data_IF_684229743473
#
_entry.id   IF_684229743473
#
_cell.length_a   1.000
_cell.length_b   1.000
_cell.length_c   1.000
_cell.angle_alpha   90.00
_cell.angle_beta   90.00
_cell.angle_gamma   90.00
#
_symmetry.space_group_name_H-M   'P 1'
#
loop_
_entity.id
_entity.type
_entity.pdbx_description
1 polymer ?
#
# COMPACT_ATOMS: atom_id res chain seq x y z
N UNK A 1 -43.32 -58.70 -36.50
CA UNK A 1 -44.65 -58.16 -37.14
C UNK A 1 -46.05 -57.88 -36.41
N UNK A 2 -46.94 -56.87 -36.12
CA UNK A 2 -46.51 -55.81 -36.90
C UNK A 2 -47.03 -54.83 -36.17
N UNK A 3 -46.44 -53.28 -36.31
CA UNK A 3 -46.25 -52.39 -35.91
C UNK A 3 -47.60 -51.23 -35.74
N UNK A 4 -47.77 -49.96 -34.84
CA UNK A 4 -48.26 -48.78 -35.54
C UNK A 4 -49.71 -48.63 -34.19
N UNK A 5 -49.53 -47.50 -33.38
CA UNK A 5 -49.25 -46.07 -34.62
C UNK A 5 -48.91 -45.09 -33.17
N UNK A 6 -48.66 -43.90 -33.11
CA UNK A 6 -48.62 -42.17 -32.90
C UNK A 6 -47.58 -41.64 -33.44
N UNK A 7 -48.51 -40.56 -34.47
CA UNK A 7 -48.73 -40.05 -34.79
C UNK A 7 -47.83 -38.37 -34.84
N UNK A 8 -47.38 -37.68 -36.17
CA UNK A 8 -46.34 -36.72 -36.58
C UNK A 8 -46.76 -35.58 -36.04
N UNK A 9 -46.05 -34.56 -35.85
CA UNK A 9 -45.88 -33.10 -35.21
C UNK A 9 -44.32 -32.54 -35.41
N UNK A 10 -44.79 -31.56 -36.85
CA UNK A 10 -43.77 -30.52 -37.22
C UNK A 10 -42.45 -30.58 -37.20
N UNK A 11 -42.17 -30.79 -38.95
CA UNK A 11 -40.98 -30.16 -39.34
C UNK A 11 -40.60 -28.85 -39.25
N UNK A 12 -39.43 -28.75 -38.83
CA UNK A 12 -38.37 -27.56 -38.32
C UNK A 12 -37.04 -28.23 -39.19
N UNK A 13 -37.03 -26.95 -39.87
CA UNK A 13 -35.55 -26.98 -40.94
C UNK A 13 -34.24 -26.95 -40.15
N UNK A 14 -33.21 -27.75 -39.88
CA UNK A 14 -31.94 -27.57 -39.34
C UNK A 14 -31.73 -26.33 -39.70
N UNK A 15 -30.91 -24.93 -38.97
CA UNK A 15 -30.17 -24.07 -39.30
C UNK A 15 -28.64 -24.77 -39.43
N UNK A 16 -28.23 -24.80 -40.39
CA UNK A 16 -26.80 -24.59 -40.54
C UNK A 16 -25.93 -23.98 -39.48
N UNK A 17 -25.62 -24.30 -38.27
CA UNK A 17 -24.61 -24.26 -37.41
C UNK A 17 -23.51 -24.79 -37.82
N UNK A 18 -22.33 -23.83 -38.70
CA UNK A 18 -21.02 -23.87 -38.84
C UNK A 18 -20.29 -24.47 -37.61
N UNK A 19 -19.57 -25.47 -37.46
CA UNK A 19 -18.79 -25.89 -36.50
C UNK A 19 -18.08 -24.70 -36.01
N UNK A 20 -17.88 -24.22 -34.67
CA UNK A 20 -17.33 -23.30 -34.26
C UNK A 20 -15.96 -23.61 -34.00
N UNK A 21 -14.75 -22.90 -35.01
CA UNK A 21 -13.66 -22.51 -34.71
C UNK A 21 -13.15 -23.64 -33.56
N UNK A 22 -11.91 -24.35 -33.21
CA UNK A 22 -11.59 -25.01 -31.47
C UNK A 22 -10.70 -23.79 -31.80
N UNK A 23 -11.58 -22.86 -30.35
CA UNK A 23 -10.92 -21.96 -29.43
C UNK A 23 -9.56 -22.25 -29.09
N UNK A 24 -8.70 -21.93 -29.52
CA UNK A 24 -7.22 -22.65 -29.23
C UNK A 24 -6.96 -21.89 -27.78
N UNK A 25 -6.63 -22.53 -26.61
CA UNK A 25 -6.10 -21.71 -25.44
C UNK A 25 -5.02 -21.49 -25.70
N UNK A 26 -4.71 -20.45 -24.95
CA UNK A 26 -2.94 -19.63 -25.67
C UNK A 26 -2.19 -20.41 -25.49
N UNK A 27 -1.33 -20.74 -26.53
CA UNK A 27 0.05 -21.71 -26.78
C UNK A 27 0.71 -21.12 -25.65
N UNK A 28 1.16 -21.76 -24.93
CA UNK A 28 2.02 -22.09 -23.80
C UNK A 28 3.58 -22.05 -24.54
N UNK A 29 3.75 -21.15 -25.68
CA UNK A 29 5.18 -20.87 -25.79
C UNK A 29 6.04 -20.88 -24.94
N UNK A 30 7.41 -21.19 -25.33
CA UNK A 30 8.77 -21.71 -24.91
C UNK A 30 9.25 -20.89 -23.45
N UNK A 31 9.62 -21.28 -22.55
CA UNK A 31 10.21 -20.89 -21.31
C UNK A 31 10.82 -19.84 -21.40
N UNK A 32 10.39 -18.82 -20.95
CA UNK A 32 10.90 -17.25 -22.07
C UNK A 32 12.34 -17.09 -21.49
N UNK A 33 13.19 -16.89 -22.27
CA UNK A 33 14.61 -16.55 -22.15
C UNK A 33 14.90 -15.74 -21.45
N UNK A 34 15.12 -15.53 -20.24
CA UNK A 34 15.78 -14.79 -19.48
C UNK A 34 16.95 -14.78 -19.73
N UNK A 35 17.30 -13.26 -20.22
CA UNK A 35 18.79 -12.40 -20.36
C UNK A 35 19.58 -12.94 -19.33
N UNK A 36 20.71 -13.21 -19.47
CA UNK A 36 22.18 -13.06 -18.73
C UNK A 36 21.88 -12.48 -17.57
N UNK A 37 21.71 -10.56 -17.81
CA UNK A 37 22.43 -9.67 -17.17
C UNK A 37 20.45 -9.65 -16.25
N UNK A 38 19.42 -9.99 -16.41
CA UNK A 38 18.13 -9.90 -15.65
C UNK A 38 18.55 -11.36 -14.50
N UNK A 39 18.77 -12.24 -15.07
CA UNK A 39 18.91 -13.28 -14.16
C UNK A 39 19.92 -13.27 -13.14
N UNK A 40 21.22 -12.42 -13.50
CA UNK A 40 22.29 -12.29 -12.61
C UNK A 40 21.87 -11.00 -11.14
N UNK A 41 20.64 -10.23 -11.98
CA UNK A 41 20.11 -9.18 -11.28
C UNK A 41 19.37 -9.56 -10.07
N UNK A 42 18.71 -10.69 -10.36
CA UNK A 42 17.80 -11.57 -9.44
C UNK A 42 18.72 -12.14 -8.69
N UNK A 43 19.58 -13.13 -9.05
CA UNK A 43 20.85 -13.72 -8.21
C UNK A 43 21.18 -12.47 -7.03
N UNK A 44 21.82 -11.69 -7.93
CA UNK A 44 22.78 -10.67 -6.75
C UNK A 44 21.37 -9.62 -5.73
N UNK A 45 20.19 -10.18 -5.85
CA UNK A 45 19.03 -9.57 -4.86
C UNK A 45 18.66 -11.59 -4.08
N UNK A 46 19.13 -12.02 -4.40
CA UNK A 46 19.34 -12.95 -3.26
C UNK A 46 18.07 -13.93 -3.63
N UNK A 47 17.57 -13.74 -4.97
CA UNK A 47 16.12 -14.62 -5.40
C UNK A 47 16.68 -15.87 -5.58
N UNK A 48 15.72 -17.19 -5.45
CA UNK A 48 16.10 -18.46 -5.70
C UNK A 48 15.72 -18.05 -7.23
N UNK A 49 16.84 -19.76 -8.17
CA UNK A 49 16.76 -19.79 -9.39
C UNK A 49 15.38 -19.94 -9.83
N UNK A 50 14.63 -21.00 -9.26
CA UNK A 50 13.12 -21.77 -9.53
C UNK A 50 12.32 -20.42 -9.37
N UNK A 51 12.44 -19.64 -8.53
CA UNK A 51 11.26 -18.19 -8.84
C UNK A 51 11.72 -17.14 -9.39
N UNK A 52 12.94 -16.96 -9.85
CA UNK A 52 12.94 -16.39 -11.33
C UNK A 52 12.99 -16.83 -12.27
N UNK A 53 12.90 -18.15 -12.67
CA UNK A 53 12.61 -18.72 -13.82
C UNK A 53 10.45 -18.54 -13.82
N UNK A 54 10.02 -19.00 -12.57
CA UNK A 54 8.41 -18.53 -13.20
C UNK A 54 7.91 -17.75 -12.88
N UNK A 55 8.02 -16.54 -12.69
CA UNK A 55 7.95 -15.18 -11.99
C UNK A 55 8.75 -14.19 -13.22
N UNK A 56 9.61 -13.79 -13.60
CA UNK A 56 10.19 -12.98 -14.43
C UNK A 56 10.56 -13.71 -15.80
N UNK A 57 10.26 -12.60 -17.04
CA UNK A 57 10.31 -12.83 -18.16
C UNK A 57 10.80 -11.47 -18.92
N UNK A 58 11.87 -11.85 -19.22
CA UNK A 58 12.84 -10.89 -20.61
C UNK A 58 12.33 -10.10 -21.49
N UNK A 59 11.47 -8.77 -21.73
CA UNK A 59 10.69 -8.49 -22.60
C UNK A 59 11.79 -7.65 -23.48
N UNK A 60 11.66 -7.68 -24.63
CA UNK A 60 12.12 -6.52 -25.82
C UNK A 60 11.13 -6.44 -27.12
N UNK A 61 12.08 -4.97 -27.49
CA UNK A 61 10.89 -4.68 -28.38
C UNK A 61 9.79 -4.45 -28.55
N UNK A 62 8.42 -4.83 -29.67
CA UNK A 62 6.96 -4.50 -29.24
C UNK A 62 6.22 -4.76 -28.54
N UNK A 63 6.85 -5.80 -28.04
CA UNK A 63 6.92 -6.70 -26.65
C UNK A 63 5.95 -6.10 -25.68
N UNK A 64 7.08 -4.79 -25.05
CA UNK A 64 7.43 -4.07 -24.42
C UNK A 64 5.43 -2.83 -24.07
N UNK A 65 5.14 -2.81 -25.75
CA UNK A 65 3.91 -1.94 -25.52
C UNK A 65 2.83 -3.51 -25.26
N UNK A 66 2.90 -4.37 -25.56
CA UNK A 66 2.09 -5.59 -25.21
C UNK A 66 1.84 -5.18 -23.71
N UNK A 67 2.98 -5.36 -22.96
CA UNK A 67 3.43 -5.18 -21.35
C UNK A 67 2.58 -3.94 -20.87
N UNK A 68 3.00 -3.04 -21.41
CA UNK A 68 2.71 -1.44 -20.95
C UNK A 68 1.27 -0.86 -21.57
N UNK A 69 0.98 -1.57 -22.81
CA UNK A 69 -0.60 -0.91 -23.32
C UNK A 69 -1.30 -1.71 -23.28
N UNK A 70 -2.36 -1.64 -22.26
CA UNK A 70 -3.75 -2.28 -22.12
C UNK A 70 -4.36 -1.72 -23.25
N UNK A 71 -5.79 -2.81 -22.96
CA UNK A 71 -6.96 -2.62 -23.27
C UNK A 71 -7.70 -0.75 -22.98
N UNK A 72 -7.11 -0.70 -21.26
CA UNK A 72 -8.07 0.57 -20.52
C UNK A 72 -7.24 1.63 -21.24
N UNK A 73 -5.70 1.47 -22.32
CA UNK A 73 -5.74 3.09 -23.32
C UNK A 73 -7.04 3.24 -24.37
N UNK A 74 -6.96 4.63 -24.77
CA UNK A 74 -7.68 5.12 -25.92
C UNK A 74 -6.93 4.81 -27.00
N UNK A 75 -7.56 4.16 -28.15
CA UNK A 75 -7.07 3.99 -29.35
C UNK A 75 -7.91 5.15 -30.06
N UNK A 76 -7.33 4.66 -31.39
CA UNK A 76 -8.20 5.50 -32.92
C UNK A 76 -9.22 4.52 -33.23
N UNK A 77 -9.69 4.95 -34.52
CA UNK A 77 -10.67 4.76 -34.95
C UNK A 77 -10.27 3.32 -35.74
N UNK A 78 -8.95 3.20 -36.13
CA UNK A 78 -8.51 1.65 -36.62
C UNK A 78 -7.95 1.11 -35.53
N UNK A 79 -8.58 1.14 -34.09
CA UNK A 79 -7.85 0.36 -32.81
C UNK A 79 -6.26 0.57 -33.35
N UNK A 80 -5.82 1.09 -33.30
CA UNK A 80 -4.25 1.28 -33.08
C UNK A 80 -4.36 2.37 -31.90
N UNK A 81 -3.33 2.38 -30.93
CA UNK A 81 -2.95 3.51 -29.70
C UNK A 81 -2.66 4.79 -30.03
N UNK A 82 -2.87 5.54 -29.79
CA UNK A 82 -2.53 6.70 -29.90
C UNK A 82 -1.31 7.23 -29.72
N UNK A 83 -0.88 8.32 -31.14
CA UNK A 83 0.76 8.61 -30.86
C UNK A 83 1.34 9.38 -29.73
N UNK A 84 0.50 9.43 -28.85
CA UNK A 84 1.06 10.02 -27.57
C UNK A 84 1.58 8.69 -26.17
N UNK A 85 0.28 7.84 -26.99
CA UNK A 85 0.98 6.84 -25.98
C UNK A 85 2.37 5.64 -26.07
N UNK A 86 2.10 5.31 -27.90
CA UNK A 86 3.34 5.22 -28.09
C UNK A 86 4.54 6.14 -28.32
N UNK A 87 4.60 7.47 -28.20
CA UNK A 87 5.97 8.42 -27.76
C UNK A 87 6.45 8.22 -26.54
N UNK A 88 5.26 7.86 -25.86
CA UNK A 88 5.40 8.07 -24.32
C UNK A 88 7.03 6.52 -23.46
N UNK A 89 6.40 5.64 -24.58
CA UNK A 89 7.58 4.47 -24.64
C UNK A 89 7.85 4.06 -25.26
N UNK A 90 7.85 4.66 -26.65
CA UNK A 90 9.22 4.71 -27.61
C UNK A 90 10.42 4.54 -26.60
N UNK A 91 11.56 5.13 -26.06
CA UNK A 91 12.11 5.21 -25.16
C UNK A 91 12.80 3.54 -24.66
N UNK A 92 11.69 2.88 -24.88
CA UNK A 92 11.75 1.97 -23.44
C UNK A 92 11.73 0.64 -24.84
N UNK A 93 11.22 0.91 -26.17
CA UNK A 93 11.28 -0.32 -27.22
C UNK A 93 12.34 -0.02 -28.23
N UNK A 94 12.95 1.26 -28.65
CA UNK A 94 13.71 1.88 -29.31
C UNK A 94 15.04 2.01 -28.50
N UNK A 95 16.30 1.37 -28.68
CA UNK A 95 17.63 2.03 -28.14
C UNK A 95 17.27 3.17 -29.08
N UNK A 96 17.64 4.99 -28.33
CA UNK A 96 17.75 5.95 -29.17
C UNK A 96 19.35 6.20 -29.11
N UNK A 97 20.31 5.65 -30.00
CA UNK A 97 21.62 6.43 -30.13
C UNK A 97 21.42 7.64 -30.93
N UNK A 98 21.70 8.44 -30.18
CA UNK A 98 22.06 9.93 -31.22
C UNK A 98 23.03 9.31 -32.31
N UNK A 99 23.23 9.45 -33.16
CA UNK A 99 24.57 9.12 -34.46
C UNK A 99 23.99 10.54 -35.01
N UNK A 100 25.35 11.81 -34.65
CA UNK A 100 25.30 13.20 -35.22
C UNK A 100 25.55 12.64 -36.92
N UNK A 101 24.22 13.34 -37.52
CA UNK A 101 24.53 13.18 -38.84
C UNK A 101 25.68 14.16 -39.58
N UNK A 102 26.58 13.57 -39.75
CA UNK A 102 27.68 14.15 -40.60
C UNK A 102 27.05 14.37 -41.73
N UNK A 103 27.21 15.35 -42.07
CA UNK A 103 27.68 16.24 -43.78
C UNK A 103 26.24 15.47 -44.64
N UNK A 104 25.58 16.65 -45.34
CA UNK A 104 25.27 16.91 -46.79
C UNK A 104 24.53 18.36 -46.65
N UNK A 105 25.06 19.44 -47.13
CA UNK A 105 24.81 21.32 -46.83
C UNK A 105 23.86 21.42 -47.43
N UNK A 106 22.65 20.69 -48.51
CA UNK A 106 21.91 21.30 -49.03
C UNK A 106 20.13 20.88 -48.93
N UNK A 107 19.96 19.96 -47.93
CA UNK A 107 18.59 19.66 -47.71
C UNK A 107 18.09 19.56 -45.82
N UNK A 108 17.14 20.32 -45.37
CA UNK A 108 17.23 19.99 -44.46
C UNK A 108 15.70 18.66 -44.81
N UNK A 109 16.34 17.62 -45.08
CA UNK A 109 14.93 16.61 -44.65
C UNK A 109 15.60 15.97 -42.86
N UNK A 110 14.91 16.74 -41.74
CA UNK A 110 15.08 16.47 -40.32
C UNK A 110 14.19 14.56 -40.46
N UNK A 111 15.26 13.88 -41.05
CA UNK A 111 15.40 12.04 -41.10
C UNK A 111 16.32 11.99 -39.75
N UNK A 112 15.57 11.74 -38.83
CA UNK A 112 16.04 10.57 -37.50
C UNK A 112 16.11 9.29 -38.03
N UNK A 113 17.50 9.08 -37.90
CA UNK A 113 17.65 7.27 -38.94
C UNK A 113 17.62 6.95 -37.18
N UNK A 114 16.57 5.91 -36.96
CA UNK A 114 16.56 4.99 -35.86
C UNK A 114 17.25 3.43 -36.27
N UNK A 115 18.12 3.95 -36.08
CA UNK A 115 18.95 2.43 -35.61
C UNK A 115 18.45 1.68 -35.10
N UNK A 116 17.12 0.64 -34.76
CA UNK A 116 16.82 0.25 -34.14
C UNK A 116 17.31 -0.96 -33.38
N UNK A 117 18.11 -1.14 -32.30
CA UNK A 117 18.94 -1.98 -31.57
C UNK A 117 17.64 -2.22 -30.67
N UNK A 118 17.09 -3.04 -30.72
CA UNK A 118 15.61 -3.00 -29.16
C UNK A 118 16.17 -3.01 -27.87
N UNK A 119 15.51 -1.52 -27.33
CA UNK A 119 15.31 -1.69 -25.94
C UNK A 119 14.37 -2.36 -25.47
N UNK A 120 14.53 -3.12 -23.78
CA UNK A 120 13.88 -3.83 -23.57
C UNK A 120 13.93 -3.52 -21.92
N UNK A 121 13.88 -4.72 -21.03
CA UNK A 121 13.75 -5.16 -19.61
C UNK A 121 13.40 -6.78 -18.99
N UNK A 122 12.95 -6.57 -17.86
CA UNK A 122 12.35 -7.65 -17.57
C UNK A 122 10.84 -7.33 -16.77
N UNK A 123 10.05 -8.15 -16.70
CA UNK A 123 8.78 -8.34 -16.35
C UNK A 123 8.30 -9.59 -15.29
N UNK A 124 8.03 -8.65 -13.84
CA UNK A 124 7.16 -9.54 -13.51
C UNK A 124 5.83 -9.95 -13.41
N UNK A 125 5.54 -11.50 -13.34
CA UNK A 125 3.98 -12.34 -13.91
C UNK A 125 3.58 -12.26 -12.39
N UNK A 126 2.18 -12.21 -11.66
CA UNK A 126 1.77 -12.70 -10.12
C UNK A 126 0.57 -13.28 -10.80
N UNK A 127 0.18 -13.77 -9.55
CA UNK A 127 -1.26 -14.66 -9.74
C UNK A 127 -2.38 -13.63 -9.42
N UNK A 128 -3.33 -13.37 -9.42
CA UNK A 128 -4.45 -12.47 -8.72
C UNK A 128 -4.86 -12.62 -7.81
N UNK A 129 -4.94 -12.45 -6.43
CA UNK A 129 -5.50 -12.84 -5.33
C UNK A 129 -6.91 -12.90 -4.70
N UNK A 130 -7.35 -13.22 -5.35
CA UNK A 130 -8.82 -13.88 -5.44
C UNK A 130 -8.84 -14.96 -6.31
N UNK A 131 -8.77 -14.87 -7.57
CA UNK A 131 -9.15 -15.88 -8.31
C UNK A 131 -7.74 -17.42 -8.86
N UNK A 132 -6.56 -16.62 -7.99
CA UNK A 132 -5.39 -17.07 -8.13
C UNK A 132 -4.53 -17.74 -10.05
N UNK A 133 -5.50 -17.03 -10.72
CA UNK A 133 -4.94 -16.69 -12.10
C UNK A 133 -3.99 -16.15 -12.58
N UNK A 134 -2.96 -16.55 -13.07
CA UNK A 134 -1.86 -15.84 -13.53
C UNK A 134 -2.68 -13.71 -14.03
N UNK A 135 -2.41 -12.62 -14.06
CA UNK A 135 -3.03 -11.42 -14.76
C UNK A 135 -2.12 -10.79 -15.30
N UNK A 136 -2.27 -10.09 -16.07
CA UNK A 136 -1.36 -9.06 -16.65
C UNK A 136 0.05 -8.83 -15.72
N UNK A 137 1.21 -8.33 -15.93
CA UNK A 137 2.12 -7.69 -15.75
C UNK A 137 1.91 -7.15 -14.32
N UNK A 138 2.68 -7.35 -13.18
CA UNK A 138 2.83 -6.39 -11.77
C UNK A 138 3.73 -5.14 -12.19
N UNK A 139 4.46 -5.21 -12.64
CA UNK A 139 5.79 -4.67 -12.86
C UNK A 139 6.62 -5.03 -14.03
N UNK A 140 7.13 -3.40 -14.60
CA UNK A 140 8.26 -3.91 -15.68
C UNK A 140 9.13 -2.95 -15.67
N UNK A 141 10.53 -3.52 -15.37
CA UNK A 141 11.66 -2.54 -15.01
C UNK A 141 12.48 -2.27 -16.54
N UNK A 142 12.80 -1.20 -17.20
CA UNK A 142 13.49 -1.51 -18.37
C UNK A 142 14.28 -1.24 -17.96
N UNK A 143 15.49 -1.22 -18.91
CA UNK A 143 17.05 -1.73 -19.12
C UNK A 143 17.48 0.00 -19.19
N UNK A 144 17.11 0.49 -20.07
CA UNK A 144 16.99 2.08 -19.52
C UNK A 144 15.80 2.88 -19.55
N UNK A 145 15.56 3.42 -17.94
CA UNK A 145 14.38 3.80 -17.69
C UNK A 145 14.41 5.31 -18.58
N UNK A 146 12.95 5.68 -18.49
CA UNK A 146 12.92 6.96 -19.17
C UNK A 146 12.52 7.90 -17.78
N UNK A 147 13.30 9.28 -18.25
CA UNK A 147 13.04 10.38 -17.25
C UNK A 147 11.38 10.40 -16.88
N UNK A 148 11.27 11.02 -15.61
CA UNK A 148 9.83 11.67 -15.42
C UNK A 148 9.54 13.37 -15.62
N UNK A 149 9.04 14.15 -15.56
CA UNK A 149 9.06 15.51 -15.60
C UNK A 149 9.83 15.98 -15.06
N UNK A 150 10.61 15.77 -14.16
CA UNK A 150 11.01 16.25 -13.21
C UNK A 150 13.07 16.18 -13.66
N UNK A 151 13.19 15.14 -14.67
CA UNK A 151 14.66 14.65 -15.22
C UNK A 151 15.07 13.55 -14.20
N UNK A 152 13.49 13.15 -13.46
CA UNK A 152 14.40 11.14 -12.52
C UNK A 152 13.90 10.38 -13.41
N UNK A 153 14.85 9.42 -13.51
CA UNK A 153 14.95 8.08 -13.71
C UNK A 153 13.63 6.97 -13.69
N UNK A 154 12.24 6.68 -14.03
CA UNK A 154 11.36 5.80 -14.07
C UNK A 154 11.95 4.03 -13.73
N UNK A 155 12.00 4.07 -12.46
CA UNK A 155 12.87 2.61 -12.58
C UNK A 155 11.86 1.38 -12.76
N UNK A 156 10.63 1.90 -11.74
CA UNK A 156 9.59 0.49 -12.46
C UNK A 156 8.64 1.16 -13.26
N UNK A 157 7.73 0.43 -13.98
CA UNK A 157 7.02 1.33 -14.92
C UNK A 157 5.35 -0.12 -14.85
N UNK A 158 4.27 0.38 -14.70
CA UNK A 158 2.74 -0.45 -14.36
C UNK A 158 2.42 -0.06 -15.64
N UNK A 159 1.34 -0.43 -16.17
CA UNK A 159 0.26 -0.86 -17.43
C UNK A 159 -0.62 0.15 -17.03
N UNK A 160 -0.28 1.35 -18.38
CA UNK A 160 -0.93 2.31 -17.66
C UNK A 160 -2.62 2.33 -17.84
N UNK A 161 -2.87 3.52 -16.93
CA UNK A 161 -4.37 3.43 -16.32
C UNK A 161 -5.28 2.11 -15.25
N UNK A 162 -3.75 1.40 -15.33
CA UNK A 162 -4.51 -0.01 -13.92
C UNK A 162 -4.26 0.45 -12.59
N UNK A 163 -5.23 0.27 -12.31
CA UNK A 163 -4.89 0.64 -10.52
C UNK A 163 -4.23 -0.10 -10.23
N UNK A 164 -3.51 0.35 -9.42
CA UNK A 164 -2.56 -0.37 -8.25
C UNK A 164 -2.79 -1.72 -7.64
N UNK A 165 -2.27 -2.92 -7.54
CA UNK A 165 -2.63 -4.14 -6.72
C UNK A 165 -2.01 -4.80 -6.16
N UNK A 166 -2.54 -5.31 -5.38
CA UNK A 166 -1.38 -6.72 -4.54
C UNK A 166 -1.48 -7.82 -5.51
N UNK A 167 -0.56 -8.81 -5.09
CA UNK A 167 -0.43 -10.28 -5.86
C UNK A 167 0.01 -10.99 -5.38
N UNK A 168 0.30 -11.81 -6.11
CA UNK A 168 1.06 -13.12 -5.40
C UNK A 168 1.76 -14.26 -6.32
N UNK A 169 3.35 -14.46 -5.93
CA UNK A 169 4.17 -15.08 -6.81
C UNK A 169 3.31 -16.54 -7.26
N UNK A 170 4.20 -16.81 -8.26
CA UNK A 170 3.85 -17.86 -8.82
C UNK A 170 4.95 -19.04 -7.78
N UNK A 171 4.93 -20.53 -7.18
CA UNK A 171 5.64 -21.04 -6.39
C UNK A 171 6.05 -22.08 -7.02
N UNK A 172 7.15 -22.41 -7.36
CA UNK A 172 8.02 -24.11 -7.69
C UNK A 172 7.81 -24.50 -6.05
N UNK A 173 7.63 -25.82 -6.68
CA UNK A 173 7.99 -26.88 -5.56
C UNK A 173 9.41 -26.84 -4.98
N UNK A 174 10.16 -26.61 -4.88
CA UNK A 174 11.32 -26.56 -4.05
C UNK A 174 11.30 -25.79 -3.04
N UNK A 175 10.44 -24.57 -3.41
CA UNK A 175 10.15 -23.41 -2.21
C UNK A 175 9.03 -23.88 -1.35
N UNK A 176 7.65 -24.50 -1.89
CA UNK A 176 6.83 -24.70 -1.58
C UNK A 176 7.08 -26.04 -0.32
N UNK A 177 8.02 -26.80 -0.62
CA UNK A 177 8.67 -27.64 0.06
C UNK A 177 9.34 -27.12 1.63
N UNK A 178 10.26 -26.24 1.50
CA UNK A 178 10.95 -25.73 1.99
C UNK A 178 10.12 -24.91 2.89
N UNK A 179 8.87 -23.95 2.37
CA UNK A 179 8.40 -22.92 3.21
C UNK A 179 6.78 -24.23 4.29
N UNK A 180 6.52 -24.96 3.57
CA UNK A 180 6.01 -26.10 4.31
C UNK A 180 6.86 -26.80 5.69
N UNK A 181 7.63 -26.92 5.34
CA UNK A 181 8.81 -27.83 6.38
C UNK A 181 8.91 -27.07 7.21
N UNK A 182 9.33 -25.81 7.24
CA UNK A 182 9.71 -24.51 8.29
C UNK A 182 8.90 -24.27 8.88
N UNK A 183 6.97 -24.42 8.66
CA UNK A 183 6.34 -24.51 9.09
C UNK A 183 4.94 -25.21 9.64
N UNK A 184 5.58 -26.68 9.30
CA UNK A 184 4.91 -27.57 9.58
C UNK A 184 4.31 -27.55 11.36
N UNK A 185 5.05 -27.23 12.25
CA UNK A 185 4.44 -26.36 13.27
C UNK A 185 3.11 -26.11 13.25
N UNK A 186 2.87 -25.37 12.78
CA UNK A 186 1.11 -23.69 12.38
C UNK A 186 0.46 -24.69 11.65
N UNK A 187 0.56 -25.26 10.30
CA UNK A 187 -0.01 -26.12 9.34
C UNK A 187 -0.20 -27.71 9.20
N UNK A 188 -0.55 -28.12 8.82
CA UNK A 188 -0.50 -29.44 8.65
C UNK A 188 0.40 -29.70 6.84
N UNK A 189 1.24 -30.84 6.71
CA UNK A 189 1.81 -31.10 5.83
C UNK A 189 0.52 -31.70 4.81
N UNK A 190 1.01 -30.84 3.30
CA UNK A 190 -0.22 -30.88 2.62
C UNK A 190 -0.59 -32.12 1.99
N UNK A 191 -0.11 -33.08 2.53
CA UNK A 191 -0.45 -34.84 2.23
C UNK A 191 -1.21 -34.88 0.39
N UNK A 192 -2.38 -35.46 0.38
CA UNK A 192 -3.06 -35.85 -0.86
C UNK A 192 -3.86 -35.08 -1.46
N UNK A 193 -4.65 -34.25 -0.49
CA UNK A 193 -4.87 -32.83 -0.93
C UNK A 193 -4.67 -31.59 -1.59
N UNK A 194 -2.61 -31.29 -1.83
CA UNK A 194 -1.56 -30.93 -1.75
C UNK A 194 -0.35 -31.24 -2.36
N UNK A 195 -0.31 -32.16 -3.35
CA UNK A 195 0.48 -32.96 -3.87
C UNK A 195 1.76 -32.13 -4.72
N UNK A 196 2.97 -32.46 -4.09
CA UNK A 196 4.38 -31.99 -4.56
C UNK A 196 4.83 -32.54 -6.12
N UNK A 197 5.25 -31.61 -6.93
CA UNK A 197 5.35 -32.35 -8.19
C UNK A 197 6.67 -33.06 -7.86
N UNK A 198 6.90 -33.50 -8.65
CA UNK A 198 8.07 -35.05 -8.73
C UNK A 198 9.75 -33.95 -9.32
N UNK A 199 9.40 -32.69 -9.85
CA UNK A 199 10.50 -31.76 -10.81
C UNK A 199 10.52 -30.66 -9.45
N UNK A 200 11.45 -30.43 -8.59
CA UNK A 200 11.88 -29.38 -7.58
C UNK A 200 11.41 -27.56 -8.73
N UNK A 201 11.59 -27.56 -9.79
CA UNK A 201 10.84 -26.21 -10.56
C UNK A 201 9.34 -26.37 -10.88
N UNK A 202 8.94 -27.16 -10.94
CA UNK A 202 7.30 -27.50 -11.48
C UNK A 202 6.54 -26.60 -10.55
N UNK A 203 5.70 -25.66 -11.15
CA UNK A 203 4.60 -24.90 -10.21
C UNK A 203 4.02 -25.52 -9.15
N UNK A 204 4.04 -25.08 -7.75
CA UNK A 204 2.53 -25.38 -7.05
C UNK A 204 1.69 -24.53 -7.00
N UNK A 205 0.44 -24.67 -8.31
CA UNK A 205 -0.70 -23.25 -8.20
C UNK A 205 -1.45 -23.81 -7.03
N UNK A 206 -1.55 -25.26 -6.06
CA UNK A 206 -2.37 -24.95 -4.91
C UNK A 206 -1.81 -24.34 -3.48
N UNK A 207 -0.74 -23.85 -4.28
CA UNK A 207 0.10 -23.28 -2.64
C UNK A 207 -0.55 -21.98 -1.88
N UNK A 208 -0.98 -21.05 -2.82
CA UNK A 208 -1.84 -19.81 -1.89
C UNK A 208 -3.10 -20.87 -1.53
N UNK A 209 -3.87 -21.35 -2.46
CA UNK A 209 -4.94 -22.10 -1.61
C UNK A 209 -4.54 -22.58 -0.14
N UNK A 210 -3.29 -23.50 -0.16
CA UNK A 210 -2.94 -24.05 1.26
C UNK A 210 -2.72 -22.59 2.15
N UNK A 211 -2.22 -21.79 1.81
CA UNK A 211 -2.13 -20.60 2.55
C UNK A 211 -3.55 -19.79 2.86
N UNK A 212 -4.38 -19.94 2.22
CA UNK A 212 -5.77 -19.49 2.36
C UNK A 212 -6.43 -19.94 3.40
N UNK A 213 -5.82 -21.47 3.07
CA UNK A 213 -7.00 -22.64 4.27
C UNK A 213 -6.46 -22.73 5.56
N UNK A 214 -5.07 -21.97 5.84
CA UNK A 214 -4.36 -21.80 7.04
C UNK A 214 -4.34 -20.93 7.64
N UNK A 215 -5.05 -20.12 8.26
CA UNK A 215 -5.02 -18.48 8.47
C UNK A 215 -3.84 -18.28 9.01
N UNK A 216 -3.52 -19.25 10.33
CA UNK A 216 -2.68 -19.14 11.00
C UNK A 216 -1.06 -18.71 11.11
N UNK A 217 -1.00 -19.39 9.57
CA UNK A 217 0.39 -18.77 8.51
C UNK A 217 0.40 -17.47 8.94
N UNK A 218 1.90 -16.99 9.25
CA UNK A 218 1.94 -15.38 9.09
C UNK A 218 2.41 -14.76 8.02
N UNK A 219 1.70 -14.05 7.63
CA UNK A 219 1.93 -13.69 6.30
C UNK A 219 2.51 -11.87 6.65
N UNK A 220 3.64 -12.08 5.13
CA UNK A 220 4.64 -10.53 5.64
C UNK A 220 4.42 -9.42 4.04
N UNK A 221 4.07 -8.59 4.44
CA UNK A 221 3.45 -7.37 3.41
C UNK A 221 5.10 -6.51 2.96
N UNK A 222 5.37 -6.49 2.16
CA UNK A 222 6.25 -6.22 0.89
C UNK A 222 6.04 -4.69 0.18
N UNK A 223 6.61 -4.22 -0.31
CA UNK A 223 6.54 -3.64 -1.85
C UNK A 223 7.34 -4.03 -2.66
N UNK A 224 7.08 -4.58 -4.16
CA UNK A 224 7.49 -4.57 -5.04
C UNK A 224 8.15 -5.55 -5.40
N UNK A 225 8.38 -6.62 -6.46
CA UNK A 225 8.38 -7.93 -6.88
C UNK A 225 9.58 -8.64 -6.38
N UNK A 226 10.75 -7.43 -6.29
CA UNK A 226 12.03 -8.39 -5.67
C UNK A 226 12.20 -8.70 -4.22
N UNK A 227 11.66 -7.87 -3.63
CA UNK A 227 11.39 -8.24 -1.85
C UNK A 227 10.83 -9.11 -2.20
N UNK A 228 9.45 -9.20 -2.39
CA UNK A 228 8.49 -10.40 -2.73
C UNK A 228 9.36 -11.45 -2.46
N UNK A 229 10.12 -11.87 -4.01
CA UNK A 229 10.97 -12.94 -4.17
C UNK A 229 12.13 -13.28 -3.10
N UNK A 230 12.51 -11.98 -3.02
CA UNK A 230 13.82 -12.19 -2.17
C UNK A 230 13.45 -13.05 -0.74
N UNK A 231 12.23 -12.81 0.19
CA UNK A 231 11.60 -13.22 1.31
C UNK A 231 11.10 -14.76 1.11
N UNK A 232 10.18 -15.01 -0.39
CA UNK A 232 9.86 -16.57 -0.32
C UNK A 232 11.27 -17.21 -0.82
N UNK A 233 12.28 -17.19 -1.12
CA UNK A 233 13.66 -17.31 -0.81
C UNK A 233 14.43 -17.81 0.45
N UNK A 234 14.02 -16.88 0.99
CA UNK A 234 14.33 -17.11 2.73
C UNK A 234 12.90 -18.40 3.31
N UNK A 235 12.42 -18.49 2.79
CA UNK A 235 10.59 -19.55 2.81
C UNK A 235 10.01 -18.50 4.10
N UNK A 236 9.57 -17.40 3.81
CA UNK A 236 8.73 -16.70 4.82
C UNK A 236 7.79 -16.39 3.60
N UNK A 237 6.72 -16.17 3.90
CA UNK A 237 5.32 -16.43 3.14
C UNK A 237 4.93 -14.59 2.78
N UNK A 238 5.34 -13.88 1.57
CA UNK A 238 4.96 -12.54 1.40
C UNK A 238 3.88 -12.66 0.64
N UNK A 239 3.11 -11.39 1.11
CA UNK A 239 2.12 -10.66 -0.05
C UNK A 239 2.52 -9.51 -0.53
N UNK A 240 2.74 -9.38 -1.86
CA UNK A 240 3.01 -8.56 -2.42
C UNK A 240 2.12 -7.17 -2.62
N UNK A 241 2.93 -6.11 -2.60
CA UNK A 241 1.94 -4.80 -2.84
C UNK A 241 3.00 -4.21 -3.81
N UNK A 242 2.56 -3.98 -5.19
CA UNK A 242 2.71 -2.82 -6.43
C UNK A 242 3.91 -1.56 -5.68
N UNK A 243 2.79 -0.98 -4.51
CA UNK A 243 3.72 0.24 -4.07
C UNK A 243 2.70 0.08 -2.42
N UNK A 244 3.36 1.15 -1.62
CA UNK A 244 2.60 1.24 -0.24
C UNK A 244 1.49 1.55 -0.29
N UNK A 245 0.76 2.35 -1.31
CA UNK A 245 -0.48 3.10 -1.65
C UNK A 245 -1.69 1.36 -2.43
N UNK A 246 -1.15 0.28 -2.31
CA UNK A 246 -1.55 -0.59 -3.10
C UNK A 246 -2.75 -1.41 -2.45
N UNK A 247 -2.93 -0.72 -1.03
CA UNK A 247 -3.75 -1.66 -0.29
C UNK A 247 -5.37 -1.35 -0.39
N UNK A 248 -5.44 -0.29 -0.84
CA UNK A 248 -6.68 0.36 -0.97
C UNK A 248 -7.05 1.35 -2.55
N UNK A 249 -8.23 1.64 -2.79
CA UNK A 249 -8.62 1.91 -3.96
C UNK A 249 -8.09 4.18 -3.53
N UNK A 250 -7.82 4.12 -4.44
CA UNK A 250 -7.20 5.96 -3.83
C UNK A 250 -8.87 6.89 -3.46
N UNK A 251 -8.17 7.57 -2.05
CA UNK A 251 -9.43 8.44 -1.91
C UNK A 251 -10.01 7.81 -0.89
N UNK A 252 -10.04 6.49 -0.33
CA UNK A 252 -10.45 5.34 0.38
C UNK A 252 -9.68 5.15 1.20
N UNK A 253 -10.11 4.90 3.25
CA UNK A 253 -9.26 4.01 4.13
C UNK A 253 -9.67 2.41 4.18
N UNK A 254 -10.57 2.26 3.26
CA UNK A 254 -10.73 0.78 3.28
C UNK A 254 -9.93 -0.08 2.54
N UNK A 255 -9.96 -1.52 2.47
CA UNK A 255 -8.95 -2.43 1.95
C UNK A 255 -9.64 -2.93 1.34
N UNK A 256 -8.85 -3.33 0.14
CA UNK A 256 -9.18 -3.38 -1.54
C UNK A 256 -10.06 -4.89 -1.02
N UNK A 257 -10.99 -5.38 -1.53
CA UNK A 257 -11.73 -6.75 -1.19
C UNK A 257 -10.97 -7.72 -1.85
N UNK A 258 -10.04 -8.04 -2.70
CA UNK A 258 -9.23 -9.17 -3.03
C UNK A 258 -8.18 -9.22 -2.33
N UNK A 259 -8.03 -8.33 -1.33
CA UNK A 259 -6.84 -7.93 0.10
C UNK A 259 -7.37 -9.80 1.02
N UNK A 260 -8.87 -9.54 1.04
CA UNK A 260 -10.22 -9.89 2.61
C UNK A 260 -9.62 -11.49 2.27
N UNK A 261 -9.49 -12.50 1.30
CA UNK A 261 -9.49 -13.94 1.57
C UNK A 261 -8.06 -14.62 2.28
N UNK A 262 -7.22 -13.53 2.28
CA UNK A 262 -5.95 -13.96 2.66
C UNK A 262 -5.88 -13.02 4.34
N UNK A 263 -6.77 -12.08 4.50
CA UNK A 263 -6.83 -11.05 6.06
C UNK A 263 -7.80 -11.76 6.76
N UNK A 264 -8.04 -12.71 6.82
CA UNK A 264 -8.99 -13.19 8.16
C UNK A 264 -8.48 -12.41 9.25
N UNK A 265 -9.54 -12.55 10.05
CA UNK A 265 -9.21 -11.83 11.59
C UNK A 265 -8.35 -13.02 12.21
N UNK A 266 -7.34 -12.13 13.37
CA UNK A 266 -6.35 -12.93 14.06
C UNK A 266 -5.22 -13.26 12.77
N UNK A 267 -5.34 -12.99 11.51
CA UNK A 267 -4.32 -13.29 11.29
C UNK A 267 -2.83 -13.03 11.25
N UNK A 268 -1.86 -13.09 11.48
CA UNK A 268 -0.89 -12.91 11.89
C UNK A 268 0.12 -12.13 10.40
N UNK A 269 0.26 -10.80 10.49
CA UNK A 269 0.52 -10.07 9.39
C UNK A 269 1.87 -9.29 9.84
N UNK A 270 2.83 -8.74 9.22
CA UNK A 270 4.48 -8.34 9.33
C UNK A 270 4.17 -7.25 8.48
N UNK A 271 4.26 -5.50 8.25
CA UNK A 271 4.80 -5.07 7.33
C UNK A 271 6.32 -4.77 7.48
N UNK A 272 7.09 -5.45 6.10
CA UNK A 272 8.15 -5.03 5.78
C UNK A 272 8.24 -4.14 4.77
N UNK A 273 7.65 -2.69 4.99
CA UNK A 273 7.74 -1.86 3.66
C UNK A 273 9.48 -1.13 4.53
N UNK A 274 9.62 -0.43 3.02
CA UNK A 274 11.15 0.12 2.88
C UNK A 274 11.43 1.24 4.25
N UNK A 275 12.60 0.88 4.78
CA UNK A 275 13.24 2.17 6.11
C UNK A 275 13.98 3.31 5.22
N UNK A 276 13.21 4.58 4.22
CA UNK A 276 14.24 5.09 3.90
C UNK A 276 14.59 5.90 4.79
N UNK A 277 16.10 7.10 4.56
CA UNK A 277 16.47 7.86 5.27
C UNK A 277 16.01 9.46 5.11
N UNK A 278 15.46 9.29 3.83
CA UNK A 278 14.94 10.79 3.55
C UNK A 278 13.54 11.19 4.39
N UNK A 279 13.69 12.57 5.12
CA UNK A 279 12.68 12.60 6.32
C UNK A 279 11.25 13.15 5.32
N UNK A 280 11.11 13.69 4.19
CA UNK A 280 9.61 13.61 3.50
C UNK A 280 9.33 12.39 3.17
N UNK A 281 10.18 10.80 2.38
CA UNK A 281 9.71 9.82 2.53
C UNK A 281 9.50 9.30 3.52
N UNK A 282 10.23 9.24 4.86
CA UNK A 282 10.25 8.58 5.97
C UNK A 282 8.53 8.63 6.93
N UNK A 283 8.34 10.50 6.49
CA UNK A 283 6.82 11.20 7.16
C UNK A 283 5.73 10.35 6.15
N UNK A 284 6.08 9.99 4.79
CA UNK A 284 5.46 9.87 3.86
C UNK A 284 4.51 7.87 4.07
N UNK A 285 5.88 7.03 4.00
CA UNK A 285 6.00 5.14 4.12
C UNK A 285 5.67 5.63 5.52
N UNK A 286 6.04 6.10 6.74
CA UNK A 286 4.99 5.49 7.95
C UNK A 286 3.38 6.13 8.23
N UNK A 287 3.23 7.25 7.45
CA UNK A 287 1.92 7.48 7.34
C UNK A 287 0.71 6.15 6.59
N UNK A 288 1.63 5.89 5.21
CA UNK A 288 1.03 4.27 5.13
C UNK A 288 1.08 3.25 5.94
N UNK A 289 1.99 3.25 6.77
CA UNK A 289 1.70 1.72 7.86
C UNK A 289 0.85 1.93 8.26
N UNK A 290 0.17 3.47 8.88
CA UNK A 290 -0.15 3.65 9.77
C UNK A 290 -1.94 3.38 9.10
N UNK A 291 -1.69 4.02 8.14
CA UNK A 291 -3.10 3.72 7.64
C UNK A 291 -3.60 2.74 7.00
N UNK A 292 -2.62 1.77 6.44
CA UNK A 292 -2.86 -0.02 6.18
C UNK A 292 -3.13 -0.33 7.85
N UNK A 293 -2.09 -0.48 8.83
CA UNK A 293 -2.56 -1.20 10.00
C UNK A 293 -3.72 -0.12 10.33
N UNK A 294 -3.80 0.74 10.74
CA UNK A 294 -5.40 0.48 11.05
C UNK A 294 -6.51 0.37 10.31
N UNK A 295 -6.65 0.60 9.08
CA UNK A 295 -7.44 -0.67 8.50
C UNK A 295 -7.38 -2.19 8.17
N UNK A 296 -6.16 -2.40 8.90
CA UNK A 296 -6.33 -3.94 9.20
C UNK A 296 -7.14 -3.95 10.69
N UNK A 297 -6.68 -3.45 11.06
CA UNK A 297 -7.46 -3.51 12.95
C UNK A 297 -8.88 -3.41 12.70
N UNK A 298 -9.09 -2.23 11.75
CA UNK A 298 -10.46 -2.32 11.30
C UNK A 298 -11.61 -3.50 11.43
N UNK A 299 -10.40 -4.19 10.13
CA UNK A 299 -11.17 -5.69 9.74
C UNK A 299 -10.63 -7.21 10.52
N UNK A 300 -9.79 -6.33 12.18
CA UNK A 300 -10.17 -8.10 12.84
C UNK A 300 -8.40 -8.72 12.59
N UNK A 301 -7.89 -8.06 11.80
CA UNK A 301 -6.51 -8.40 12.13
C UNK A 301 -5.47 -7.77 13.09
N UNK A 302 -4.32 -8.63 13.17
CA UNK A 302 -3.71 -8.23 14.00
C UNK A 302 -1.89 -7.77 13.61
N UNK A 303 -2.05 -6.23 13.60
CA UNK A 303 -0.68 -5.90 12.57
C UNK A 303 0.42 -6.01 12.94
N UNK A 304 1.79 -6.55 13.18
CA UNK A 304 2.95 -5.93 13.34
C UNK A 304 3.87 -5.51 12.73
N UNK A 305 4.73 -4.86 12.77
CA UNK A 305 5.96 -3.66 11.81
C UNK A 305 6.87 -4.23 12.05
N UNK A 306 7.62 -4.91 11.17
CA UNK A 306 9.23 -4.94 11.00
C UNK A 306 10.16 -3.63 11.31
N UNK A 307 11.04 -3.98 11.71
CA UNK A 307 12.59 -2.57 11.74
C UNK A 307 13.44 -3.90 11.88
N UNK A 308 14.61 -2.51 10.58
CA UNK A 308 15.96 -3.78 11.33
C UNK A 308 17.16 -2.26 11.39
N UNK A 309 18.10 -2.52 11.51
CA UNK A 309 19.39 -1.62 11.57
C UNK A 309 19.36 -0.75 10.00
N UNK A 310 19.10 0.59 9.83
CA UNK A 310 19.68 1.23 8.77
C UNK A 310 20.73 0.74 8.27
N UNK A 311 22.02 0.55 8.90
CA UNK A 311 22.92 -0.06 8.36
C UNK A 311 23.06 -1.51 7.58
N UNK A 312 22.22 -2.21 7.70
CA UNK A 312 21.53 -3.22 6.82
C UNK A 312 20.80 -2.89 5.62
N UNK A 313 20.61 -1.93 5.08
CA UNK A 313 20.15 -1.39 3.94
C UNK A 313 18.78 -0.71 4.47
N UNK A 314 18.26 -0.28 3.20
CA UNK A 314 16.76 0.20 3.45
C UNK A 314 15.68 -0.91 3.07
N UNK A 315 15.84 -1.78 2.13
CA UNK A 315 14.20 -2.56 2.04
C UNK A 315 14.88 -4.14 2.81
N UNK A 316 14.29 -4.63 2.76
CA UNK A 316 14.14 -6.13 3.11
C UNK A 316 14.89 -6.52 2.81
N UNK A 317 14.95 -6.99 1.41
CA UNK A 317 16.12 -7.86 0.66
C UNK A 317 17.58 -6.95 0.53
N UNK A 318 17.91 -6.09 1.21
CA UNK A 318 19.05 -5.39 1.35
C UNK A 318 19.99 -6.15 2.58
N UNK A 319 19.10 -6.50 3.72
CA UNK A 319 19.78 -7.43 4.64
C UNK A 319 20.54 -8.07 3.90
N UNK A 320 21.16 -8.96 4.51
CA UNK A 320 22.04 -10.06 3.89
C UNK A 320 22.25 -11.10 5.00
N UNK A 321 22.36 -11.06 5.90
CA UNK A 321 22.44 -11.99 7.58
C UNK A 321 20.73 -12.51 7.58
N UNK A 322 20.62 -13.26 7.25
CA UNK A 322 19.46 -14.48 6.90
C UNK A 322 18.88 -14.75 8.13
N UNK A 323 19.66 -14.93 9.40
CA UNK A 323 19.46 -14.91 10.83
C UNK A 323 18.86 -13.60 11.77
N UNK A 324 19.96 -12.69 11.36
CA UNK A 324 18.95 -11.38 11.62
C UNK A 324 17.70 -11.01 11.41
N UNK A 325 17.81 -10.94 9.76
CA UNK A 325 16.20 -10.86 9.52
C UNK A 325 15.42 -11.53 10.16
N UNK A 326 15.93 -13.09 10.13
CA UNK A 326 14.61 -14.60 10.95
C UNK A 326 14.12 -13.48 12.09
N UNK A 327 15.33 -12.81 13.02
CA UNK A 327 15.07 -12.73 14.27
C UNK A 327 14.11 -11.45 14.21
N UNK A 328 14.64 -10.15 13.02
CA UNK A 328 13.63 -9.01 13.30
C UNK A 328 12.25 -9.22 12.94
N UNK A 329 12.01 -10.40 11.89
CA UNK A 329 10.80 -10.55 11.33
C UNK A 329 9.99 -11.20 12.69
N UNK A 330 10.25 -11.86 13.28
CA UNK A 330 10.01 -12.80 14.54
C UNK A 330 9.97 -11.64 15.89
N UNK A 331 10.46 -10.87 15.79
CA UNK A 331 11.04 -10.18 16.91
C UNK A 331 9.56 -8.91 16.69
N UNK A 332 9.22 -8.91 15.69
CA UNK A 332 8.33 -7.30 14.72
C UNK A 332 7.64 -7.13 16.13
N UNK A 333 7.10 -5.58 15.66
CA UNK A 333 6.37 -5.21 17.53
C UNK A 333 5.07 -4.69 17.13
N UNK A 334 4.11 -4.81 17.53
CA UNK A 334 2.93 -4.61 17.50
C UNK A 334 2.41 -3.35 17.02
N UNK A 335 1.49 -2.71 16.12
CA UNK A 335 1.60 -1.40 15.59
C UNK A 335 1.53 -0.38 16.44
N UNK A 336 0.74 -0.38 17.87
CA UNK A 336 0.27 0.18 18.48
C UNK A 336 1.82 0.46 19.13
N UNK A 337 2.92 -0.02 19.40
CA UNK A 337 3.92 -0.19 20.04
C UNK A 337 4.62 0.74 18.80
N UNK A 338 4.96 0.33 17.93
CA UNK A 338 5.27 0.74 16.88
C UNK A 338 4.90 2.26 16.60
N UNK A 339 3.92 2.74 16.73
CA UNK A 339 3.12 4.11 16.53
C UNK A 339 3.45 4.93 17.79
N UNK A 340 3.38 4.22 18.97
CA UNK A 340 3.80 4.93 20.22
C UNK A 340 5.51 5.10 19.99
N UNK A 341 6.23 4.84 19.98
CA UNK A 341 7.96 4.89 19.31
C UNK A 341 8.34 6.15 18.46
N UNK A 342 7.28 5.79 17.56
CA UNK A 342 7.61 6.64 16.84
C UNK A 342 6.83 8.47 17.09
N UNK A 343 6.08 8.55 17.93
CA UNK A 343 5.36 9.66 18.47
C UNK A 343 6.77 9.86 19.81
N UNK A 344 7.18 8.94 20.58
CA UNK A 344 8.01 9.82 21.82
C UNK A 344 9.26 10.43 20.97
N UNK A 345 9.44 10.11 19.92
CA UNK A 345 10.89 10.68 19.18
C UNK A 345 10.35 12.09 18.89
N UNK A 346 9.11 12.27 18.47
CA UNK A 346 8.40 13.52 18.31
C UNK A 346 8.73 14.44 19.19
N UNK A 347 8.14 14.14 20.91
CA UNK A 347 7.81 15.11 21.66
C UNK A 347 9.31 15.37 22.39
N UNK A 348 10.12 14.41 22.12
CA UNK A 348 11.71 14.53 23.05
C UNK A 348 12.54 15.43 21.71
N UNK A 349 12.40 16.02 21.22
CA UNK A 349 12.40 17.12 20.28
C UNK A 349 11.71 18.44 20.20
N UNK A 350 11.13 18.83 21.15
CA UNK A 350 10.56 20.07 21.63
C UNK A 350 11.55 20.87 22.01
N UNK A 351 11.69 21.72 21.45
CA UNK A 351 12.79 22.69 22.02
C UNK A 351 12.31 24.25 22.15
N UNK A 352 12.52 25.12 22.85
CA UNK A 352 12.05 25.93 23.06
C UNK A 352 10.69 26.34 23.89
N UNK A 353 10.65 25.29 24.70
CA UNK A 353 9.91 25.56 25.75
C UNK A 353 10.02 26.43 26.85
N UNK A 354 9.42 27.40 27.04
CA UNK A 354 8.97 28.44 27.88
C UNK A 354 8.40 28.04 29.01
N UNK A 355 9.33 27.94 29.86
CA UNK A 355 8.02 26.93 31.24
C UNK A 355 8.20 28.88 32.48
N UNK A 356 6.66 28.90 32.81
CA UNK A 356 6.26 30.05 33.67
C UNK A 356 5.36 29.72 34.32
N UNK A 357 6.37 29.91 35.87
CA UNK A 357 5.33 29.56 37.03
C UNK A 357 4.64 30.88 37.13
N UNK A 358 3.26 30.70 37.50
CA UNK A 358 2.19 31.91 37.58
C UNK A 358 1.81 31.73 39.44
N UNK A 359 1.85 32.70 40.04
CA UNK A 359 1.61 32.43 41.55
C UNK A 359 0.89 33.02 41.36
N UNK A 360 -0.58 33.02 40.59
CA UNK A 360 -2.09 33.70 40.85
C UNK A 360 -3.11 32.79 41.00
N UNK A 361 -3.73 32.81 41.72
CA UNK A 361 -5.03 32.04 42.27
C UNK A 361 -5.98 31.39 41.06
N UNK A 362 -5.95 32.25 40.19
CA UNK A 362 -6.98 32.15 38.92
C UNK A 362 -5.76 32.28 37.45
N UNK A 363 -5.69 30.95 36.74
CA UNK A 363 -5.55 31.76 35.51
C UNK A 363 -6.68 32.54 34.47
N UNK A 364 -6.10 33.51 33.54
CA UNK A 364 -6.78 34.76 32.78
C UNK A 364 -6.34 34.53 31.50
N UNK A 365 -7.37 34.67 30.77
CA UNK A 365 -7.00 34.82 29.31
C UNK A 365 -6.11 35.74 28.77
N UNK A 366 -5.59 36.41 29.29
CA UNK A 366 -4.34 37.61 29.15
C UNK A 366 -2.52 36.99 29.30
N UNK A 367 -2.62 35.64 29.96
CA UNK A 367 -1.45 35.25 30.32
C UNK A 367 -1.24 33.68 29.56
N UNK A 368 -2.52 33.54 28.49
CA UNK A 368 -2.25 32.71 27.66
C UNK A 368 -1.59 33.51 26.54
N UNK A 369 -0.29 33.49 25.78
CA UNK A 369 -0.09 33.74 24.64
C UNK A 369 -0.90 33.05 23.60
N UNK A 370 -1.53 33.97 22.72
CA UNK A 370 -2.52 33.42 21.25
C UNK A 370 -1.11 33.18 20.44
N UNK A 371 -0.51 33.71 20.30
CA UNK A 371 1.15 33.38 19.35
C UNK A 371 1.48 32.38 19.22
N UNK A 372 1.95 31.56 20.54
CA UNK A 372 2.11 30.25 21.17
C UNK A 372 1.56 29.20 19.89
N UNK A 373 2.39 28.15 19.27
CA UNK A 373 1.71 26.81 18.44
C UNK A 373 1.13 25.76 19.42
N UNK A 374 1.56 25.77 20.82
CA UNK A 374 1.19 24.45 21.55
C UNK A 374 1.25 25.18 23.38
N UNK A 375 0.29 25.60 24.10
CA UNK A 375 0.52 26.02 25.45
C UNK A 375 -0.13 24.42 26.28
N UNK A 376 1.08 24.16 27.44
CA UNK A 376 0.86 23.27 28.48
C UNK A 376 0.43 24.08 30.12
N UNK A 377 -0.99 23.67 30.27
CA UNK A 377 -1.26 24.30 31.68
C UNK A 377 -1.70 23.50 32.35
N UNK A 378 -0.58 23.21 33.57
CA UNK A 378 -0.94 22.35 34.82
C UNK A 378 -1.16 22.96 35.95
N UNK A 379 -2.57 22.71 36.81
CA UNK A 379 -2.58 23.78 37.66
C UNK A 379 -3.22 22.95 38.51
N UNK A 380 -3.77 22.83 39.93
CA UNK A 380 -5.01 22.24 40.69
C UNK A 380 -6.26 22.30 40.29
N UNK A 381 -7.27 21.59 41.01
CA UNK A 381 -8.90 22.03 40.68
C UNK A 381 -8.96 23.12 41.48
N UNK A 382 -10.03 23.71 40.57
CA UNK A 382 -10.27 25.04 41.43
C UNK A 382 -10.05 26.34 40.80
N UNK A 383 -8.85 25.93 40.20
CA UNK A 383 -7.90 27.35 39.75
C UNK A 383 -7.97 28.29 38.27
N UNK A 384 -9.14 28.11 38.17
CA UNK A 384 -9.44 28.70 36.86
C UNK A 384 -9.42 28.22 35.68
N UNK A 385 -8.82 27.44 35.47
CA UNK A 385 -8.54 26.45 33.70
C UNK A 385 -9.76 26.71 32.91
N UNK A 386 -10.79 25.82 32.92
CA UNK A 386 -11.93 25.65 32.25
C UNK A 386 -12.26 27.10 32.09
N UNK A 387 -12.43 27.69 33.40
CA UNK A 387 -13.12 29.54 32.93
C UNK A 387 -12.23 30.49 31.98
N UNK A 388 -10.89 30.37 32.56
CA UNK A 388 -10.38 31.93 31.20
C UNK A 388 -10.54 30.73 29.68
N UNK A 389 -10.48 29.28 29.53
CA UNK A 389 -10.41 28.52 28.64
C UNK A 389 -11.89 29.37 27.91
N UNK A 390 -13.04 28.79 28.52
CA UNK A 390 -14.70 29.09 27.97
C UNK A 390 -14.42 30.97 27.31
N UNK A 391 -13.78 31.88 28.64
CA UNK A 391 -13.58 33.35 27.83
C UNK A 391 -12.79 33.40 26.96
N UNK A 392 -11.67 32.94 26.45
CA UNK A 392 -10.75 32.70 25.32
C UNK A 392 -11.81 32.38 24.23
N UNK A 393 -12.43 31.33 24.17
CA UNK A 393 -13.61 31.03 23.31
C UNK A 393 -14.29 32.23 22.40
N UNK A 394 -14.87 32.50 24.08
CA UNK A 394 -15.95 34.04 23.88
C UNK A 394 -15.28 35.04 22.91
N UNK A 395 -14.10 35.22 23.66
CA UNK A 395 -13.56 36.38 23.15
C UNK A 395 -13.24 36.57 21.35
N UNK A 396 -12.95 35.16 21.03
CA UNK A 396 -12.77 35.04 19.46
C UNK A 396 -14.05 34.61 18.99
N UNK A 397 -15.51 34.25 19.57
CA UNK A 397 -16.45 34.46 18.73
C UNK A 397 -17.06 35.89 18.25
N UNK A 398 -16.28 37.09 19.36
CA UNK A 398 -16.74 38.35 18.89
C UNK A 398 -15.54 38.65 18.13
N UNK A 399 -14.65 38.05 17.41
CA UNK A 399 -13.40 38.72 16.78
C UNK A 399 -14.67 38.77 15.25
N UNK A 400 -14.48 39.54 14.14
CA UNK A 400 -14.67 39.57 12.87
C UNK A 400 -13.94 38.50 11.83
N UNK A 401 -13.20 37.73 12.45
CA UNK A 401 -12.33 36.74 11.66
C UNK A 401 -12.47 35.28 12.55
N UNK A 402 -13.56 34.43 11.98
CA UNK A 402 -13.62 33.40 12.84
C UNK A 402 -12.80 32.28 12.71
N UNK A 403 -11.83 32.20 14.36
CA UNK A 403 -11.33 31.82 14.42
C UNK A 403 -11.63 30.06 14.75
N UNK A 404 -10.65 28.61 14.17
CA UNK A 404 -11.84 27.62 14.63
C UNK A 404 -11.30 26.76 15.99
N UNK A 405 -12.52 26.68 16.69
CA UNK A 405 -11.87 25.86 18.32
C UNK A 405 -12.64 24.61 18.21
N UNK A 406 -11.52 23.14 18.33
CA UNK A 406 -11.85 21.65 18.94
C UNK A 406 -11.68 22.28 20.17
N UNK A 407 -12.61 21.95 21.51
CA UNK A 407 -12.40 21.23 22.84
C UNK A 407 -12.27 19.87 22.56
N UNK A 408 -11.58 19.41 23.35
CA UNK A 408 -11.18 17.76 23.39
C UNK A 408 -11.12 17.86 24.89
N UNK A 409 -11.85 17.05 25.11
CA UNK A 409 -12.21 16.23 26.68
C UNK A 409 -11.81 15.04 27.09
N UNK A 410 -11.60 14.34 28.17
CA UNK A 410 -10.97 12.86 28.26
C UNK A 410 -12.20 11.97 28.57
N UNK A 411 -13.29 12.59 28.46
CA UNK A 411 -14.88 11.99 29.24
C UNK A 411 -15.60 12.43 28.87
N UNK A 412 -17.11 11.88 28.45
CA UNK A 412 -18.32 12.55 28.14
C UNK A 412 -19.13 13.35 29.15
N UNK A 413 -18.69 13.25 29.75
CA UNK A 413 -19.07 13.87 31.39
C UNK A 413 -18.57 15.20 31.41
N UNK A 414 -17.07 15.32 31.17
CA UNK A 414 -16.88 16.52 30.95
C UNK A 414 -16.60 17.11 29.43
N UNK A 415 -17.03 16.98 28.61
CA UNK A 415 -17.36 17.41 27.00
C UNK A 415 -19.14 18.09 27.23
N UNK A 416 -19.84 17.07 27.99
CA UNK A 416 -20.89 17.83 28.20
C UNK A 416 -21.38 19.47 29.17
N UNK A 417 -20.22 19.09 29.60
CA UNK A 417 -20.08 20.00 30.88
C UNK A 417 -19.66 21.74 30.56
N UNK A 418 -18.17 21.24 29.67
CA UNK A 418 -17.52 22.39 28.67
C UNK A 418 -18.71 22.82 27.65
N UNK A 419 -19.12 21.78 26.62
CA UNK A 419 -20.01 22.27 25.81
C UNK A 419 -21.49 23.46 26.92
N UNK A 420 -21.87 23.13 27.68
CA UNK A 420 -22.57 24.07 28.51
C UNK A 420 -21.85 25.03 28.93
N UNK A 421 -20.93 24.97 29.70
CA UNK A 421 -19.89 26.27 30.35
C UNK A 421 -19.75 27.16 29.10
N UNK A 422 -19.12 26.53 27.44
CA UNK A 422 -19.09 27.45 26.90
C UNK A 422 -19.58 27.56 25.71
N UNK A 423 -21.41 27.48 25.69
CA UNK A 423 -22.18 27.71 24.48
C UNK A 423 -21.95 27.19 23.68
N UNK A 424 -21.57 25.80 23.22
CA UNK A 424 -20.83 25.41 21.82
C UNK A 424 -21.96 23.95 21.89
N UNK A 425 -21.61 23.54 20.37
CA UNK A 425 -22.49 22.52 20.30
C UNK A 425 -21.29 21.44 20.32
N UNK A 426 -22.30 20.49 21.41
CA UNK A 426 -21.70 18.76 21.66
C UNK A 426 -21.56 17.96 20.25
N UNK A 427 -20.41 17.44 19.54
CA UNK A 427 -20.33 16.53 18.99
C UNK A 427 -20.04 15.24 19.83
N UNK A 428 -21.01 13.74 19.63
CA UNK A 428 -20.81 12.48 20.10
C UNK A 428 -20.73 12.13 18.98
N UNK A 429 -20.12 10.79 19.08
CA UNK A 429 -19.80 9.45 17.70
C UNK A 429 -21.38 8.94 17.28
N UNK A 430 -22.49 9.80 17.81
CA UNK A 430 -23.58 9.59 17.21
C UNK A 430 -24.51 10.88 16.20
N UNK A 431 -23.72 11.82 16.41
CA UNK A 431 -24.10 13.40 15.89
C UNK A 431 -23.47 13.48 14.54
N UNK A 432 -24.01 13.26 13.66
CA UNK A 432 -23.84 13.18 12.49
C UNK A 432 -22.77 14.61 11.67
N UNK A 433 -21.87 13.51 10.70
CA UNK A 433 -20.54 14.57 9.81
C UNK A 433 -20.66 16.30 9.51
N UNK A 434 -22.11 16.31 9.46
CA UNK A 434 -21.99 17.83 8.68
C UNK A 434 -21.94 18.63 9.80
N UNK A 435 -21.92 18.80 10.48
CA UNK A 435 -21.74 20.22 12.10
C UNK A 435 -20.75 20.31 12.17
N UNK A 436 -19.56 19.08 10.74
CA UNK A 436 -18.42 20.06 11.16
C UNK A 436 -17.75 21.15 10.37
N UNK A 437 -18.75 21.61 9.58
CA UNK A 437 -19.29 23.17 8.96
C UNK A 437 -19.54 24.45 10.18
N UNK A 438 -19.32 24.22 11.16
CA UNK A 438 -19.58 25.04 12.94
C UNK A 438 -18.06 25.54 12.99
N UNK A 439 -17.84 26.25 13.11
CA UNK A 439 -16.33 26.95 13.45
C UNK A 439 -15.47 26.66 14.68
N UNK A 440 -16.89 26.16 15.81
CA UNK A 440 -16.43 25.59 17.62
C UNK A 440 -17.15 25.29 17.58
N UNK A 441 -16.63 23.66 18.40
CA UNK A 441 -17.14 22.41 19.12
C UNK A 441 -16.32 21.68 20.17
N UNK A 442 -17.06 21.23 20.89
CA UNK A 442 -16.75 20.34 22.13
C UNK A 442 -16.83 18.69 21.43
N UNK A 443 -16.08 18.00 21.64
CA UNK A 443 -16.23 16.58 21.14
C UNK A 443 -15.60 15.69 22.16
N UNK A 444 -16.92 14.75 22.03
CA UNK A 444 -16.70 13.31 23.14
C UNK A 444 -15.84 12.27 22.79
N UNK A 445 -14.75 12.22 23.34
CA UNK A 445 -14.02 10.67 23.47
C UNK A 445 -15.19 9.94 23.29
N UNK A 446 -14.51 9.00 21.71
CA UNK A 446 -15.11 7.71 21.95
C UNK A 446 -15.14 6.66 22.87
N UNK A 447 -16.07 5.96 23.26
CA UNK A 447 -15.84 4.90 24.33
C UNK A 447 -15.17 3.89 23.65
N UNK A 448 -14.40 3.47 24.14
CA UNK A 448 -13.66 2.04 24.72
C UNK A 448 -14.17 1.63 25.95
N UNK A 449 -14.09 0.43 25.94
CA UNK A 449 -14.46 -0.24 26.69
C UNK A 449 -13.74 -0.29 27.83
N UNK A 450 -13.86 0.05 29.06
CA UNK A 450 -13.18 0.09 30.69
C UNK A 450 -11.73 -0.17 30.61
N UNK A 451 -10.80 1.03 31.03
CA UNK A 451 -9.73 1.19 31.59
C UNK A 451 -10.07 1.63 33.08
N UNK A 452 -9.96 1.04 34.06
CA UNK A 452 -9.54 1.34 35.91
C UNK A 452 -8.81 2.90 35.93
N UNK A 453 -10.18 2.89 36.89
CA UNK A 453 -9.84 4.06 37.83
C UNK A 453 -8.56 4.26 38.88
N UNK A 454 -7.55 5.33 38.18
CA UNK A 454 -6.62 5.66 39.11
C UNK A 454 -6.39 7.36 38.87
N UNK A 455 -5.71 7.58 40.00
CA UNK A 455 -5.70 8.89 40.97
C UNK A 455 -5.79 10.07 39.75
N UNK A 456 -6.86 10.75 39.46
CA UNK A 456 -7.04 12.11 38.93
C UNK A 456 -6.26 13.25 38.74
N UNK A 457 -5.25 13.05 38.10
CA UNK A 457 -4.33 14.38 37.82
C UNK A 457 -4.99 15.23 36.34
N UNK A 458 -6.59 16.00 36.36
CA UNK A 458 -6.59 16.83 35.28
C UNK A 458 -5.35 17.49 34.24
N UNK A 459 -4.66 16.57 33.47
CA UNK A 459 -3.51 17.34 32.45
C UNK A 459 -5.01 17.97 31.33
N UNK A 460 -5.56 19.33 31.16
CA UNK A 460 -6.00 19.84 30.39
C UNK A 460 -5.11 20.10 28.89
N UNK A 461 -5.03 19.51 27.62
CA UNK A 461 -4.21 19.74 26.75
C UNK A 461 -5.01 20.63 25.95
N UNK A 462 -4.68 22.33 25.36
CA UNK A 462 -5.44 22.91 24.78
C UNK A 462 -4.38 23.05 23.44
N UNK A 463 -5.07 22.31 22.64
CA UNK A 463 -4.96 22.40 21.19
C UNK A 463 -5.10 24.01 20.11
N UNK A 464 -4.77 24.73 20.31
CA UNK A 464 -5.27 25.95 19.65
C UNK A 464 -4.30 25.74 18.40
N UNK A 465 -5.32 25.81 17.28
CA UNK A 465 -5.40 25.41 15.60
C UNK A 465 -5.43 26.85 14.96
N UNK A 466 -4.29 27.89 15.22
CA UNK A 466 -3.88 29.30 14.93
C UNK A 466 -3.42 28.83 13.48
N UNK A 467 -4.27 29.02 12.24
CA UNK A 467 -3.91 29.33 11.20
C UNK A 467 -3.83 28.29 10.15
N UNK A 468 -4.59 26.38 10.61
CA UNK A 468 -5.40 25.97 9.32
C UNK A 468 -6.21 26.84 8.46
N UNK A 469 -5.74 27.49 7.63
CA UNK A 469 -6.73 26.83 6.04
C UNK A 469 -6.77 25.48 6.18
N UNK A 470 -7.76 24.55 6.24
CA UNK A 470 -8.37 23.27 5.75
C UNK A 470 -8.69 24.10 4.28
N UNK A 471 -8.13 24.00 3.17
CA UNK A 471 -8.18 23.94 2.05
C UNK A 471 -8.07 22.07 1.70
N UNK A 472 -8.83 21.98 2.26
CA UNK A 472 -9.37 20.05 1.80
C UNK A 472 -11.04 20.46 1.91
N UNK A 473 -11.30 20.61 0.89
CA UNK A 473 -13.01 20.56 0.12
C UNK A 473 -12.63 21.10 -1.18
N UNK A 474 -12.16 20.60 -2.02
CA UNK A 474 -13.11 20.74 -3.23
C UNK A 474 -12.36 19.11 -3.95
#
# INVERSE_FOLDING_TARGET
MPLLHFSERAIARPLNLLPASPTTPPRLETPAVIDFSHWQEMEQSGIHPHLTALNIETVRGDRVYEFLCNENLSRRNDWRLRDGDLRLYAPLVHAVQEIPSGHNADRPQSGWFLQRSHSGGWAFQGLDMETLEPFAVVCFKPDYPRLNLEGKPIKYETPLKTPTQAYLPRIPASIAQQIVRKYQHIAPCPGDKYPFAASPQAECPWFWQWVKDHPQLPLYVTEGAKKTLNLLSRGFIPLGLQSVTAWNNPGTSQLKDCLRPLLPPDRPLTITFDQDSKPKTVHYVNGQIWKFCRALQLNGCVPLVATWDPAQGKGVDDVADGDYLSNRLKSAVPFADWHRDLTKRSITQITGVETRLLEQPLLTPALLSTHKKLILIKSGKGTGKTKALCQLIRQAQQDLDPQRFVWLTPSTQLSGQASARAGLPLLTPTRKPWLMRENILVMSPVSTPSASKGNSVSISIMICLWGLTLSLMR
#
